data_IF_620912667559
#
_entry.id   IF_620912667559
#
_cell.length_a   1.000
_cell.length_b   1.000
_cell.length_c   1.000
_cell.angle_alpha   90.00
_cell.angle_beta   90.00
_cell.angle_gamma   90.00
#
_symmetry.space_group_name_H-M   'P 1'
#
loop_
_entity.id
_entity.type
_entity.pdbx_description
1 polymer ?
#
# COMPACT_ATOMS: atom_id res chain seq x y z
N UNK A 1 7.61 -7.64 -36.95
CA UNK A 1 8.31 -6.46 -36.96
C UNK A 1 7.63 -5.04 -36.18
N UNK A 2 5.98 -5.07 -36.42
CA UNK A 2 5.58 -4.46 -35.74
C UNK A 2 4.92 -4.87 -34.01
N UNK A 3 5.28 -6.06 -33.81
CA UNK A 3 5.20 -6.01 -32.33
C UNK A 3 6.69 -6.31 -31.91
N UNK A 4 7.41 -6.01 -32.24
CA UNK A 4 8.97 -5.86 -31.49
C UNK A 4 8.74 -4.71 -31.15
N UNK A 5 8.24 -3.67 -32.22
CA UNK A 5 8.71 -2.42 -32.08
C UNK A 5 7.79 -1.43 -30.65
N UNK A 6 6.36 -2.16 -31.05
CA UNK A 6 5.25 -2.04 -30.08
C UNK A 6 6.41 -2.17 -28.27
N UNK A 7 6.73 -3.74 -28.27
CA UNK A 7 7.04 -4.13 -27.02
C UNK A 7 8.43 -3.01 -26.84
N UNK A 8 9.10 -2.50 -27.63
CA UNK A 8 10.44 -1.81 -27.63
C UNK A 8 9.89 -0.54 -26.92
N UNK A 9 8.69 0.05 -27.39
CA UNK A 9 8.06 1.69 -27.06
C UNK A 9 7.89 1.15 -25.31
N UNK A 10 6.96 -0.16 -25.06
CA UNK A 10 6.63 -0.51 -23.88
C UNK A 10 8.23 -0.35 -22.84
N UNK A 11 9.23 -1.32 -23.07
CA UNK A 11 10.13 -1.21 -22.49
C UNK A 11 11.08 0.26 -22.25
N UNK A 12 10.64 0.90 -23.28
CA UNK A 12 11.26 2.81 -22.96
C UNK A 12 10.47 3.60 -22.05
N UNK A 13 9.22 3.06 -22.23
CA UNK A 13 8.28 3.69 -21.63
C UNK A 13 7.57 3.07 -20.48
N UNK A 14 7.98 2.36 -19.52
CA UNK A 14 8.01 1.57 -18.58
C UNK A 14 6.63 1.99 -17.68
N UNK A 15 6.21 3.10 -17.38
CA UNK A 15 4.90 3.74 -16.37
C UNK A 15 3.73 4.01 -17.26
N UNK A 16 4.00 4.07 -18.70
CA UNK A 16 2.82 5.11 -18.93
C UNK A 16 2.38 3.74 -19.68
N UNK A 17 0.63 3.88 -19.34
CA UNK A 17 -0.22 3.55 -20.32
C UNK A 17 -0.53 3.63 -21.70
N UNK A 18 -0.30 4.23 -22.12
CA UNK A 18 -0.38 4.49 -23.55
C UNK A 18 0.15 3.43 -24.44
N UNK A 19 1.37 3.35 -24.24
CA UNK A 19 2.36 2.02 -25.05
C UNK A 19 1.65 0.95 -25.45
N UNK A 20 0.91 0.56 -23.57
CA UNK A 20 0.34 -0.91 -23.33
C UNK A 20 -0.94 -0.69 -24.21
N UNK A 21 -1.64 0.38 -24.47
CA UNK A 21 -2.96 0.52 -24.79
C UNK A 21 -3.03 0.40 -26.37
N UNK A 22 -1.67 0.77 -27.10
CA UNK A 22 -1.56 0.79 -28.49
C UNK A 22 -1.27 -1.00 -28.61
N UNK A 23 -0.35 -1.70 -28.02
CA UNK A 23 0.27 -2.98 -27.92
C UNK A 23 -1.30 -3.54 -27.62
N UNK A 24 -2.67 -3.34 -27.18
CA UNK A 24 -3.76 -4.17 -26.66
C UNK A 24 -4.57 -3.85 -28.11
N UNK A 25 -4.66 -2.91 -28.78
CA UNK A 25 -5.26 -2.35 -29.73
C UNK A 25 -4.65 -3.53 -31.00
N UNK A 26 -3.28 -3.56 -31.02
CA UNK A 26 -2.89 -4.38 -32.22
C UNK A 26 -3.19 -5.87 -31.99
N UNK A 27 -3.26 -6.37 -30.13
CA UNK A 27 -3.59 -7.68 -30.09
C UNK A 27 -4.88 -8.03 -30.59
N UNK A 28 -6.26 -6.95 -30.27
CA UNK A 28 -7.35 -7.61 -30.59
C UNK A 28 -7.63 -6.96 -31.70
N UNK A 29 -6.53 -6.77 -32.68
CA UNK A 29 -7.14 -6.83 -34.25
C UNK A 29 -6.62 -7.78 -35.09
N UNK A 30 -5.61 -8.71 -33.90
CA UNK A 30 -5.26 -10.43 -34.42
C UNK A 30 -6.33 -11.53 -33.75
N UNK A 31 -7.11 -10.88 -32.85
CA UNK A 31 -8.31 -11.60 -32.26
C UNK A 31 -7.61 -12.20 -30.93
N UNK A 32 -6.31 -11.70 -30.54
CA UNK A 32 -5.72 -11.92 -29.12
C UNK A 32 -6.71 -11.29 -27.96
N UNK A 33 -7.12 -12.51 -27.30
CA UNK A 33 -7.62 -12.03 -25.92
C UNK A 33 -6.90 -10.65 -24.80
N UNK A 34 -5.37 -11.07 -25.18
CA UNK A 34 -4.42 -10.50 -24.00
C UNK A 34 -4.80 -8.68 -24.42
N UNK A 35 -5.60 -8.63 -25.46
CA UNK A 35 -5.72 -7.15 -25.34
C UNK A 35 -6.62 -6.21 -24.47
N UNK A 36 -7.93 -7.19 -24.48
CA UNK A 36 -8.80 -7.20 -23.26
C UNK A 36 -8.19 -6.81 -21.89
N UNK A 37 -7.69 -8.31 -21.73
CA UNK A 37 -6.78 -7.91 -20.74
C UNK A 37 -5.73 -6.84 -20.16
N UNK A 38 -5.11 -6.23 -20.97
CA UNK A 38 -4.04 -5.38 -20.59
C UNK A 38 -4.65 -4.43 -20.65
N UNK A 39 -5.70 -3.81 -21.22
CA UNK A 39 -6.83 -2.84 -21.00
C UNK A 39 -7.68 -2.56 -19.59
N UNK A 40 -7.83 -4.14 -19.06
CA UNK A 40 -8.42 -4.32 -17.83
C UNK A 40 -7.35 -3.89 -16.79
N UNK A 41 -6.10 -4.76 -16.57
CA UNK A 41 -4.89 -4.15 -16.12
C UNK A 41 -4.54 -3.07 -15.79
N UNK A 42 -4.74 -2.34 -17.14
CA UNK A 42 -4.24 -0.72 -17.06
C UNK A 42 -5.66 0.08 -16.37
N UNK A 43 -6.80 0.06 -16.06
CA UNK A 43 -7.59 0.37 -15.68
C UNK A 43 -7.82 0.02 -13.79
N UNK A 44 -6.97 -1.61 -13.76
CA UNK A 44 -7.15 -1.14 -12.38
C UNK A 44 -5.72 -0.93 -11.63
N UNK A 45 -4.48 -0.36 -12.51
CA UNK A 45 -3.70 -0.21 -12.18
C UNK A 45 -3.92 1.43 -11.52
N UNK A 46 -5.08 2.10 -12.46
CA UNK A 46 -5.52 3.40 -12.27
C UNK A 46 -6.26 3.39 -10.68
N UNK A 47 -7.22 2.34 -10.98
CA UNK A 47 -7.85 2.68 -9.29
C UNK A 47 -7.19 2.62 -8.64
N UNK A 48 -5.79 1.33 -8.22
CA UNK A 48 -5.07 0.95 -7.76
C UNK A 48 -3.84 2.39 -6.43
N UNK A 49 -4.18 3.28 -7.88
CA UNK A 49 -3.57 4.53 -7.21
C UNK A 49 -4.47 5.34 -6.72
N UNK A 50 -5.39 5.38 -6.47
CA UNK A 50 -6.71 5.54 -5.87
C UNK A 50 -6.67 5.40 -4.31
N UNK A 51 -6.66 6.27 -3.36
CA UNK A 51 -6.29 5.90 -1.65
C UNK A 51 -7.14 5.03 -1.50
N UNK A 52 -6.07 3.85 -0.90
CA UNK A 52 -6.66 2.23 -0.74
C UNK A 52 -8.08 2.18 -0.07
N UNK A 53 -8.97 1.48 -0.24
CA UNK A 53 -10.27 1.15 0.55
C UNK A 53 -11.11 1.48 -0.10
N UNK A 54 -10.99 2.54 -1.40
CA UNK A 54 -11.67 2.67 -3.07
C UNK A 54 -12.01 0.98 -3.53
N UNK A 55 -12.86 0.41 -3.10
CA UNK A 55 -13.01 -0.76 -3.55
C UNK A 55 -14.44 -0.36 -4.63
N UNK A 56 -14.18 0.38 -5.65
CA UNK A 56 -15.65 0.38 -6.36
C UNK A 56 -16.00 -1.06 -7.18
N UNK A 57 -17.41 -1.14 -7.15
CA UNK A 57 -18.09 -2.06 -8.12
C UNK A 57 -17.21 -2.37 -9.26
N UNK A 58 -16.67 -1.36 -10.01
CA UNK A 58 -15.98 -1.37 -10.95
C UNK A 58 -14.81 -2.15 -11.03
N UNK A 59 -13.82 -2.15 -9.96
CA UNK A 59 -12.48 -3.06 -9.53
C UNK A 59 -12.95 -4.44 -9.38
N UNK A 60 -14.38 -4.66 -8.64
CA UNK A 60 -14.75 -5.92 -8.68
C UNK A 60 -15.44 -6.97 -9.67
N UNK A 61 -16.25 -5.84 -11.01
CA UNK A 61 -16.09 -6.76 -12.12
C UNK A 61 -14.53 -6.63 -12.99
N UNK A 62 -14.16 -5.86 -12.79
CA UNK A 62 -13.36 -5.72 -13.92
C UNK A 62 -11.89 -7.29 -13.32
N UNK A 63 -11.71 -7.28 -11.93
CA UNK A 63 -11.02 -8.61 -11.30
C UNK A 63 -11.50 -9.63 -11.17
N UNK A 64 -13.07 -10.00 -11.35
CA UNK A 64 -13.68 -10.91 -11.92
C UNK A 64 -13.53 -11.71 -13.54
N UNK A 65 -13.42 -10.41 -13.98
CA UNK A 65 -13.23 -10.09 -15.47
C UNK A 65 -11.55 -10.47 -15.88
N UNK A 66 -10.48 -9.93 -14.88
CA UNK A 66 -9.33 -10.46 -14.95
C UNK A 66 -9.02 -11.68 -14.68
N UNK A 67 -9.90 -12.13 -13.69
CA UNK A 67 -9.58 -13.83 -13.15
C UNK A 67 -9.92 -14.60 -14.02
N UNK A 68 -10.87 -14.56 -14.79
CA UNK A 68 -11.91 -15.14 -15.87
C UNK A 68 -10.94 -15.38 -16.89
N UNK A 69 -9.93 -14.36 -17.74
CA UNK A 69 -9.51 -14.24 -18.26
C UNK A 69 -8.40 -14.76 -18.30
N UNK A 70 -7.75 -14.87 -17.07
CA UNK A 70 -6.45 -15.54 -16.35
C UNK A 70 -6.49 -16.77 -16.40
N UNK A 71 -8.03 -17.45 -16.03
CA UNK A 71 -8.01 -18.89 -15.54
C UNK A 71 -8.02 -19.72 -17.44
N UNK A 72 -8.65 -19.03 -18.10
CA UNK A 72 -9.04 -18.93 -19.83
C UNK A 72 -6.83 -19.70 -20.53
N UNK A 73 -6.25 -18.40 -19.99
CA UNK A 73 -5.11 -18.12 -21.34
C UNK A 73 -3.74 -18.15 -20.49
N UNK A 74 -4.45 -18.31 -19.39
CA UNK A 74 -2.49 -17.94 -18.38
C UNK A 74 -1.42 -18.70 -19.21
N UNK A 75 -1.43 -19.83 -19.21
CA UNK A 75 -0.17 -21.03 -20.17
C UNK A 75 0.13 -20.31 -21.15
N UNK A 76 -0.97 -19.35 -22.34
CA UNK A 76 -0.12 -18.96 -23.31
C UNK A 76 0.64 -17.39 -23.46
N UNK A 77 0.24 -16.93 -22.07
CA UNK A 77 0.81 -15.78 -21.51
C UNK A 77 1.76 -15.74 -20.44
N UNK A 78 2.15 -16.80 -20.08
CA UNK A 78 3.31 -16.77 -18.90
C UNK A 78 4.38 -16.60 -19.93
N UNK A 79 6.07 -16.23 -19.15
CA UNK A 79 6.83 -16.62 -20.01
C UNK A 79 7.04 -17.92 -19.95
N UNK A 80 8.10 -18.53 -20.86
CA UNK A 80 8.74 -19.56 -20.79
C UNK A 80 9.21 -19.99 -19.73
N UNK A 81 9.52 -21.12 -19.61
CA UNK A 81 10.31 -21.17 -18.35
C UNK A 81 11.82 -21.10 -18.66
N UNK A 82 12.79 -20.43 -18.02
CA UNK A 82 14.18 -20.01 -18.10
C UNK A 82 14.76 -21.25 -18.29
N UNK A 83 14.40 -22.52 -17.44
CA UNK A 83 13.99 -23.82 -17.52
C UNK A 83 13.33 -25.06 -17.13
N UNK A 84 12.68 -26.11 -17.88
CA UNK A 84 11.67 -26.55 -17.50
C UNK A 84 12.30 -27.26 -15.99
N UNK A 85 13.36 -27.52 -15.51
CA UNK A 85 13.41 -27.91 -13.90
C UNK A 85 13.16 -26.58 -12.68
N UNK A 86 12.90 -25.56 -13.65
CA UNK A 86 12.99 -24.30 -12.84
C UNK A 86 11.31 -23.55 -12.75
N UNK A 87 10.74 -24.13 -13.49
CA UNK A 87 9.17 -23.79 -13.86
C UNK A 87 8.45 -23.47 -12.79
N UNK A 88 8.97 -23.77 -11.75
CA UNK A 88 8.71 -23.95 -9.95
C UNK A 88 9.25 -22.73 -9.68
N UNK A 89 10.34 -22.16 -9.68
CA UNK A 89 11.39 -21.48 -8.91
C UNK A 89 10.81 -19.69 -9.09
N UNK A 90 10.50 -19.29 -10.48
CA UNK A 90 10.14 -18.07 -10.67
C UNK A 90 8.55 -17.85 -10.59
N UNK A 91 8.10 -17.32 -10.15
CA UNK A 91 6.45 -16.95 -9.58
C UNK A 91 6.34 -15.92 -10.04
N UNK A 92 5.92 -15.28 -11.25
CA UNK A 92 5.82 -14.19 -12.15
C UNK A 92 3.89 -13.62 -11.60
N UNK A 93 3.82 -12.28 -11.73
CA UNK A 93 2.84 -11.49 -11.37
C UNK A 93 2.70 -10.45 -12.48
N UNK A 94 1.09 -10.03 -12.79
CA UNK A 94 1.17 -9.17 -13.93
C UNK A 94 1.04 -8.29 -13.41
N UNK A 95 1.50 -6.75 -14.34
CA UNK A 95 1.08 -5.59 -14.42
C UNK A 95 1.10 -4.98 -15.64
N UNK A 96 -0.22 -4.19 -16.00
CA UNK A 96 -1.10 -3.70 -17.07
C UNK A 96 -0.54 -4.71 -18.02
N UNK A 97 -0.66 -6.26 -18.13
CA UNK A 97 -0.30 -6.67 -19.16
C UNK A 97 0.79 -7.82 -19.59
N UNK A 98 1.58 -7.32 -18.24
CA UNK A 98 2.98 -7.95 -18.48
C UNK A 98 4.09 -7.99 -17.63
N UNK A 99 4.61 -9.32 -17.54
CA UNK A 99 5.03 -9.97 -16.30
C UNK A 99 6.59 -8.88 -15.97
N UNK A 100 5.61 -7.75 -14.53
CA UNK A 100 6.86 -7.01 -14.11
C UNK A 100 7.04 -7.28 -12.94
N UNK A 101 5.96 -8.14 -11.92
CA UNK A 101 6.67 -8.45 -10.90
C UNK A 101 7.28 -9.91 -11.29
N UNK A 102 8.11 -10.42 -10.03
CA UNK A 102 8.74 -12.10 -9.75
C UNK A 102 8.84 -12.22 -8.60
N UNK A 103 8.61 -13.11 -8.06
CA UNK A 103 8.78 -13.88 -6.87
C UNK A 103 9.82 -15.26 -6.74
N UNK A 104 11.24 -14.86 -6.34
CA UNK A 104 12.35 -15.84 -6.81
C UNK A 104 13.05 -16.03 -5.17
N UNK A 105 13.49 -16.89 -5.19
CA UNK A 105 14.55 -17.17 -3.71
C UNK A 105 16.03 -16.04 -4.74
N UNK A 106 16.54 -15.55 -3.46
CA UNK A 106 18.04 -14.80 -3.55
C UNK A 106 18.76 -15.43 -4.57
N UNK A 107 19.23 -16.95 -4.04
CA UNK A 107 20.27 -17.41 -4.54
C UNK A 107 19.65 -18.04 -6.02
N UNK A 108 18.65 -18.69 -6.30
CA UNK A 108 18.20 -18.86 -7.77
C UNK A 108 18.37 -17.38 -8.80
N UNK A 109 18.19 -16.40 -7.92
CA UNK A 109 18.22 -14.80 -8.61
C UNK A 109 19.56 -15.17 -8.96
N UNK A 110 20.69 -14.75 -8.40
CA UNK A 110 22.15 -14.73 -8.07
C UNK A 110 22.39 -15.43 -9.36
N UNK A 111 22.29 -16.67 -9.65
CA UNK A 111 22.30 -18.02 -10.37
C UNK A 111 21.65 -17.36 -11.77
N UNK A 112 20.37 -17.00 -12.20
CA UNK A 112 19.69 -16.55 -13.17
C UNK A 112 19.39 -15.69 -13.70
N UNK A 113 19.59 -14.09 -13.14
CA UNK A 113 19.66 -12.94 -13.06
C UNK A 113 20.02 -12.32 -14.92
N UNK A 114 20.55 -12.93 -15.20
CA UNK A 114 21.22 -12.39 -16.49
C UNK A 114 19.76 -13.11 -17.19
N UNK A 115 19.78 -14.41 -17.33
CA UNK A 115 18.63 -14.98 -18.40
C UNK A 115 17.27 -14.29 -17.91
N UNK A 116 16.73 -13.85 -16.75
CA UNK A 116 15.34 -13.99 -16.24
C UNK A 116 15.67 -12.02 -17.14
N UNK A 117 16.41 -11.03 -16.89
CA UNK A 117 16.54 -10.14 -17.70
C UNK A 117 16.35 -10.12 -19.06
N UNK A 118 17.03 -11.01 -19.77
CA UNK A 118 17.05 -11.40 -21.09
C UNK A 118 15.96 -11.70 -21.48
N UNK A 119 15.51 -12.79 -21.16
CA UNK A 119 13.64 -13.41 -21.09
C UNK A 119 12.47 -12.47 -21.01
N UNK A 120 12.59 -11.87 -19.94
CA UNK A 120 11.75 -11.67 -19.59
C UNK A 120 12.16 -9.54 -19.10
N UNK A 121 12.34 -8.85 -19.65
CA UNK A 121 13.08 -7.91 -19.74
C UNK A 121 12.15 -6.49 -18.80
N UNK A 122 10.65 -7.04 -18.56
CA UNK A 122 9.70 -5.93 -17.83
C UNK A 122 9.69 -6.09 -16.39
N UNK A 123 10.44 -6.93 -16.21
CA UNK A 123 10.63 -7.43 -14.39
C UNK A 123 11.38 -5.81 -13.99
N UNK A 124 10.63 -5.59 -13.02
CA UNK A 124 11.32 -4.38 -12.25
C UNK A 124 10.98 -4.44 -11.14
N UNK A 125 10.25 -5.64 -10.22
CA UNK A 125 9.67 -5.87 -9.15
C UNK A 125 9.84 -6.95 -8.48
N UNK A 126 10.62 -6.98 -7.82
CA UNK A 126 11.17 -8.54 -7.24
C UNK A 126 10.74 -8.51 -5.57
N UNK A 127 10.28 -9.62 -5.35
CA UNK A 127 10.12 -10.45 -3.73
C UNK A 127 10.94 -11.45 -3.90
N UNK A 128 11.97 -11.77 -3.02
CA UNK A 128 12.95 -11.96 -2.70
C UNK A 128 12.64 -13.13 -1.13
N UNK A 129 12.29 -14.26 -1.55
CA UNK A 129 12.53 -15.65 -0.35
C UNK A 129 13.76 -16.41 0.06
N UNK A 130 13.96 -16.39 1.27
CA UNK A 130 15.02 -16.87 1.68
C UNK A 130 16.62 -16.14 1.63
N UNK A 131 16.22 -14.23 1.57
CA UNK A 131 17.27 -13.16 1.89
C UNK A 131 18.58 -13.49 2.69
N UNK A 132 18.38 -13.76 4.13
CA UNK A 132 19.42 -14.07 4.68
C UNK A 132 20.80 -14.60 4.38
N UNK A 133 20.76 -15.88 3.99
CA UNK A 133 22.06 -16.35 3.45
C UNK A 133 23.05 -15.45 2.13
N UNK A 134 22.31 -15.00 1.79
CA UNK A 134 22.85 -14.14 0.36
C UNK A 134 22.43 -12.94 0.26
N UNK A 135 22.25 -12.29 1.49
CA UNK A 135 21.75 -10.75 1.51
C UNK A 135 22.86 -10.04 1.06
N UNK A 136 24.41 -10.55 1.50
CA UNK A 136 25.47 -9.22 1.07
C UNK A 136 25.33 -9.90 -0.47
N UNK A 137 25.79 -10.80 -1.44
CA UNK A 137 26.03 -10.87 -2.61
C UNK A 137 24.78 -10.37 -3.17
N UNK A 138 23.53 -10.63 -2.70
CA UNK A 138 22.28 -9.91 -3.23
C UNK A 138 22.14 -8.53 -3.50
N UNK A 139 22.80 -7.45 -2.32
CA UNK A 139 23.14 -6.34 -1.95
C UNK A 139 24.24 -5.37 -3.23
N UNK A 140 25.10 -6.59 -3.36
CA UNK A 140 25.92 -6.54 -4.49
C UNK A 140 25.60 -6.66 -6.07
N UNK A 141 24.53 -7.19 -6.23
CA UNK A 141 24.33 -7.80 -7.39
C UNK A 141 24.00 -6.41 -8.19
N UNK A 142 24.45 -6.22 -9.46
CA UNK A 142 24.25 -5.22 -10.25
C UNK A 142 22.66 -4.97 -10.97
N UNK A 143 22.68 -6.51 -10.74
CA UNK A 143 20.78 -6.48 -11.61
C UNK A 143 20.08 -6.01 -10.55
N UNK A 144 19.88 -5.54 -9.39
CA UNK A 144 19.47 -4.78 -9.10
C UNK A 144 19.10 -3.08 -9.41
N UNK A 145 19.91 -2.54 -10.14
CA UNK A 145 19.54 -1.95 -11.03
C UNK A 145 18.21 -1.44 -11.40
N UNK A 146 18.68 -2.50 -12.27
CA UNK A 146 16.61 -2.07 -12.88
C UNK A 146 15.88 -2.54 -11.99
N UNK A 147 15.67 -2.89 -10.48
CA UNK A 147 14.68 -2.51 -10.12
C UNK A 147 14.00 -1.13 -9.47
N UNK A 148 12.52 -1.46 -9.72
CA UNK A 148 12.05 0.01 -9.18
C UNK A 148 11.53 -0.35 -7.44
N UNK A 149 11.00 -1.49 -7.53
CA UNK A 149 10.43 -2.24 -6.24
C UNK A 149 11.54 -3.48 -5.91
N UNK A 150 11.84 -3.47 -4.50
CA UNK A 150 12.43 -4.12 -3.42
C UNK A 150 11.30 -4.90 -2.53
N UNK A 151 11.26 -6.55 -2.68
CA UNK A 151 10.30 -6.83 -1.54
C UNK A 151 11.34 -7.64 -0.80
N UNK A 152 11.86 -7.58 0.56
CA UNK A 152 12.70 -8.42 1.54
C UNK A 152 11.86 -8.92 2.26
N UNK A 153 10.07 -8.74 2.71
CA UNK A 153 9.27 -9.28 3.49
C UNK A 153 9.69 -10.56 3.77
N UNK A 154 9.41 -11.02 4.76
CA UNK A 154 9.63 -12.50 5.37
C UNK A 154 8.03 -12.98 5.14
N UNK A 155 8.23 -14.16 4.57
CA UNK A 155 6.87 -14.57 4.36
C UNK A 155 6.63 -16.07 4.60
N UNK A 156 7.74 -16.96 4.71
CA UNK A 156 7.38 -18.60 4.75
C UNK A 156 8.72 -19.08 5.90
N UNK A 157 9.72 -18.16 5.82
CA UNK A 157 11.19 -18.68 6.40
C UNK A 157 11.17 -18.23 8.00
N UNK A 158 12.33 -19.14 8.29
CA UNK A 158 12.43 -19.18 9.64
C UNK A 158 13.70 -18.47 9.72
N UNK A 159 14.17 -17.51 8.72
CA UNK A 159 15.18 -16.69 9.19
C UNK A 159 14.29 -15.01 8.74
N UNK A 160 14.26 -14.15 9.90
CA UNK A 160 14.30 -12.84 9.68
C UNK A 160 15.52 -11.94 9.62
N UNK A 161 15.08 -10.84 8.75
CA UNK A 161 16.21 -9.51 8.66
C UNK A 161 15.99 -9.03 10.19
N UNK A 162 17.26 -8.54 10.72
CA UNK A 162 17.48 -8.15 11.85
C UNK A 162 18.06 -6.65 11.70
N UNK A 163 18.02 -6.03 13.14
CA UNK A 163 18.92 -4.38 12.64
C UNK A 163 20.53 -4.88 12.22
N UNK A 164 21.25 -5.94 12.10
CA UNK A 164 22.36 -6.37 11.55
C UNK A 164 22.37 -6.30 10.25
N UNK A 165 21.63 -6.52 9.99
CA UNK A 165 21.29 -6.39 8.20
C UNK A 165 21.01 -5.31 7.08
N UNK A 166 20.31 -4.60 8.35
CA UNK A 166 19.65 -3.15 7.53
C UNK A 166 21.53 -2.23 7.33
N UNK A 167 22.34 -2.40 7.84
CA UNK A 167 23.71 -1.73 7.23
C UNK A 167 23.50 -1.88 5.94
N UNK A 168 23.58 -3.90 5.57
CA UNK A 168 23.92 -4.14 4.17
C UNK A 168 22.91 -3.58 3.15
N UNK A 169 21.84 -3.25 3.81
CA UNK A 169 21.20 -2.79 2.91
C UNK A 169 21.21 -0.99 2.39
N UNK A 170 21.12 -0.44 3.56
CA UNK A 170 21.66 0.73 3.43
C UNK A 170 22.51 1.24 3.08
N UNK A 171 23.33 0.51 2.89
CA UNK A 171 25.02 0.97 2.03
C UNK A 171 25.12 0.87 0.56
N UNK A 172 24.19 -0.31 -0.04
CA UNK A 172 24.18 -0.67 -1.01
C UNK A 172 24.23 0.61 -1.97
N UNK A 173 24.98 0.03 -3.13
CA UNK A 173 25.06 1.14 -4.07
C UNK A 173 24.44 0.53 -5.47
N UNK A 174 24.10 -0.59 -5.32
CA UNK A 174 22.94 -1.03 -6.24
C UNK A 174 21.34 -0.99 -6.49
N UNK A 175 21.21 -0.05 -5.41
CA UNK A 175 19.17 0.46 -5.06
C UNK A 175 19.35 1.46 -5.52
N UNK A 176 20.08 2.28 -6.45
CA UNK A 176 19.89 3.32 -6.71
C UNK A 176 18.45 3.82 -7.28
N UNK A 177 18.09 3.36 -7.97
CA UNK A 177 16.44 2.75 -8.76
C UNK A 177 15.76 2.53 -8.11
N UNK A 178 15.46 2.22 -6.71
CA UNK A 178 14.63 1.41 -5.99
C UNK A 178 13.37 2.86 -5.58
N UNK A 179 12.51 2.48 -5.41
CA UNK A 179 11.49 3.99 -5.22
C UNK A 179 10.84 3.28 -3.88
N UNK A 180 10.42 1.61 -4.44
CA UNK A 180 9.72 1.09 -3.11
C UNK A 180 10.34 -0.02 -2.54
N UNK A 181 10.22 0.36 -0.98
CA UNK A 181 10.86 -1.16 -0.21
C UNK A 181 10.18 -1.61 0.96
N UNK A 182 9.94 -3.42 0.60
CA UNK A 182 8.94 -3.54 1.29
C UNK A 182 10.07 -4.67 2.24
N UNK A 183 9.80 -4.38 3.67
CA UNK A 183 10.48 -5.13 4.83
C UNK A 183 9.44 -5.87 5.77
N UNK A 184 8.22 -6.23 5.15
CA UNK A 184 7.57 -6.34 6.17
C UNK A 184 7.37 -8.10 7.02
N UNK A 185 7.20 -8.20 8.29
CA UNK A 185 7.28 -9.16 9.21
C UNK A 185 8.72 -9.61 9.19
N UNK A 186 9.22 -8.67 9.76
CA UNK A 186 11.00 -8.86 10.18
C UNK A 186 11.18 -9.12 11.14
N UNK A 187 12.26 -8.53 11.44
CA UNK A 187 12.67 -8.44 13.36
C UNK A 187 13.52 -7.38 13.11
N UNK A 188 13.20 -6.17 12.70
CA UNK A 188 13.72 -4.56 12.75
C UNK A 188 13.32 -4.15 14.01
N UNK A 189 14.16 -3.32 14.57
CA UNK A 189 14.03 -2.48 15.95
C UNK A 189 14.68 -1.23 15.54
N UNK A 190 14.56 -0.52 16.42
CA UNK A 190 14.58 0.87 16.45
C UNK A 190 16.54 1.15 16.44
N UNK A 191 17.65 0.40 16.33
CA UNK A 191 18.70 0.31 15.87
C UNK A 191 18.99 0.40 14.55
N UNK A 192 18.45 -0.69 13.94
CA UNK A 192 18.08 -1.09 12.43
C UNK A 192 17.61 0.82 11.67
N UNK A 193 16.77 0.72 11.96
CA UNK A 193 16.45 2.22 11.64
C UNK A 193 16.82 3.43 12.21
N UNK A 194 17.68 3.37 12.62
CA UNK A 194 19.16 4.55 12.54
C UNK A 194 19.94 4.34 11.46
N UNK A 195 20.33 3.36 10.95
CA UNK A 195 21.09 3.01 9.73
C UNK A 195 20.53 3.57 8.20
N UNK A 196 19.23 3.19 8.41
CA UNK A 196 17.88 3.53 7.54
C UNK A 196 18.05 4.92 7.05
N UNK A 197 17.70 5.48 8.11
CA UNK A 197 17.71 7.23 8.08
C UNK A 197 18.37 7.94 7.93
N UNK A 198 19.87 7.09 8.16
CA UNK A 198 21.05 7.97 7.52
C UNK A 198 21.38 7.81 5.61
N UNK A 199 20.47 6.74 4.86
CA UNK A 199 20.93 6.05 4.19
C UNK A 199 20.25 6.97 3.00
N UNK A 200 21.20 7.19 2.14
CA UNK A 200 20.87 7.71 0.59
C UNK A 200 19.55 7.14 -0.44
N UNK A 201 19.53 5.55 0.40
CA UNK A 201 18.01 4.94 -0.08
C UNK A 201 17.04 5.65 0.02
N UNK A 202 17.00 6.28 1.48
CA UNK A 202 16.07 6.75 1.76
C UNK A 202 15.13 7.85 1.39
N UNK A 203 16.03 8.83 0.48
CA UNK A 203 15.65 10.01 -0.38
C UNK A 203 15.12 9.59 -1.50
N UNK A 204 15.11 8.08 -1.86
CA UNK A 204 14.90 7.72 -2.99
C UNK A 204 13.50 7.60 -3.05
N UNK A 205 13.18 6.70 -1.72
CA UNK A 205 12.04 6.20 -1.66
C UNK A 205 10.83 7.23 -1.82
N UNK A 206 9.86 6.28 -2.46
CA UNK A 206 8.44 7.00 -2.42
C UNK A 206 7.54 5.91 -1.44
N UNK A 207 8.02 4.61 -1.19
CA UNK A 207 7.02 3.83 -0.62
C UNK A 207 7.94 3.25 0.15
N UNK A 208 7.86 3.26 1.58
CA UNK A 208 8.58 2.67 2.64
C UNK A 208 7.35 1.74 3.48
N UNK A 209 7.92 0.25 3.57
CA UNK A 209 6.83 -0.73 4.02
C UNK A 209 7.21 -1.59 5.36
N UNK A 210 7.41 -1.21 6.28
CA UNK A 210 7.75 -1.65 7.72
C UNK A 210 7.02 -2.30 8.56
N UNK A 211 5.54 -3.04 8.15
CA UNK A 211 4.66 -3.57 8.82
C UNK A 211 5.18 -4.25 9.25
N UNK A 212 4.47 -4.63 10.37
CA UNK A 212 5.09 -5.96 11.36
C UNK A 212 6.44 -6.50 11.53
N UNK A 213 6.59 -5.21 12.08
CA UNK A 213 7.99 -4.88 13.07
C UNK A 213 8.52 -4.68 14.41
N UNK A 214 9.30 -4.04 14.89
CA UNK A 214 9.71 -3.87 16.48
C UNK A 214 10.05 -2.87 16.59
N UNK A 215 9.58 -1.76 15.46
CA UNK A 215 10.55 -0.45 15.33
C UNK A 215 10.50 0.74 16.60
N UNK A 216 9.37 0.34 16.54
CA UNK A 216 9.00 0.80 18.03
C UNK A 216 9.17 2.62 18.34
N UNK A 217 8.73 3.34 19.34
CA UNK A 217 9.09 5.13 18.88
C UNK A 217 9.83 5.54 18.63
N UNK A 218 10.87 4.81 19.33
CA UNK A 218 12.30 5.41 18.62
C UNK A 218 13.18 5.02 17.80
N UNK A 219 12.41 3.93 16.88
CA UNK A 219 13.01 3.75 15.35
C UNK A 219 11.99 4.82 14.54
N UNK A 220 11.13 4.89 15.11
CA UNK A 220 10.14 5.82 13.98
C UNK A 220 11.12 7.81 14.58
N UNK A 221 11.22 7.69 15.37
CA UNK A 221 12.05 8.94 15.69
C UNK A 221 13.12 8.94 14.85
N UNK A 222 13.87 7.78 14.46
CA UNK A 222 15.47 8.49 13.85
C UNK A 222 14.93 8.30 12.34
N UNK A 223 13.42 8.01 11.99
CA UNK A 223 13.00 8.54 10.51
C UNK A 223 12.45 9.48 10.35
N UNK A 224 12.15 9.96 11.44
CA UNK A 224 11.54 11.54 11.40
C UNK A 224 12.67 12.34 11.76
N UNK A 225 13.50 12.13 12.20
CA UNK A 225 14.63 13.27 12.86
C UNK A 225 15.58 13.18 10.80
N UNK A 226 15.22 12.09 10.13
CA UNK A 226 16.06 11.96 8.60
C UNK A 226 15.58 13.40 8.17
N UNK A 227 16.15 14.41 6.84
CA UNK A 227 15.84 14.99 6.06
C UNK A 227 15.70 14.06 5.04
N UNK A 228 16.56 12.80 4.87
CA UNK A 228 16.02 12.11 3.95
C UNK A 228 14.74 11.08 3.49
N UNK A 229 13.97 11.39 4.24
CA UNK A 229 12.19 10.97 4.31
C UNK A 229 11.17 12.14 3.21
N UNK A 230 12.33 13.13 3.04
CA UNK A 230 11.02 14.02 2.28
C UNK A 230 10.35 13.40 0.80
N UNK A 231 11.06 12.41 0.47
CA UNK A 231 10.50 12.14 -1.10
C UNK A 231 9.46 11.14 -0.57
N UNK A 232 9.60 10.55 0.94
CA UNK A 232 8.54 9.37 1.01
C UNK A 232 6.99 9.90 0.85
N UNK A 233 6.29 8.99 0.14
CA UNK A 233 4.53 9.33 -0.20
C UNK A 233 3.67 8.15 0.26
N UNK A 234 4.30 7.28 1.28
CA UNK A 234 3.54 6.29 1.51
C UNK A 234 4.66 5.81 2.38
N UNK A 235 3.92 5.92 3.84
CA UNK A 235 4.87 5.07 5.60
C UNK A 235 4.32 4.09 5.73
N UNK A 236 4.61 2.85 5.75
CA UNK A 236 3.23 2.15 6.47
C UNK A 236 4.43 1.56 8.03
N UNK A 237 3.47 1.64 8.73
CA UNK A 237 3.75 1.43 10.22
C UNK A 237 3.16 0.19 11.07
N UNK A 238 2.30 -0.66 10.31
CA UNK A 238 1.17 -1.13 11.06
C UNK A 238 1.60 -2.47 12.05
N UNK A 239 2.02 -2.78 13.45
CA UNK A 239 1.80 -3.24 14.22
C UNK A 239 3.43 -3.42 14.38
N UNK A 240 4.06 -1.78 14.90
CA UNK A 240 5.21 -1.64 15.01
C UNK A 240 5.56 -1.06 16.65
N UNK A 241 4.44 -1.63 17.61
CA UNK A 241 5.22 -1.11 18.91
C UNK A 241 5.44 0.27 19.01
N UNK A 242 4.82 1.17 17.97
CA UNK A 242 4.96 2.96 17.96
C UNK A 242 3.49 3.20 19.10
N UNK A 243 4.32 4.14 20.24
CA UNK A 243 3.59 5.05 21.04
C UNK A 243 3.46 6.66 20.92
N UNK A 244 2.93 7.11 21.87
CA UNK A 244 2.97 8.72 22.13
C UNK A 244 3.86 9.28 21.33
N UNK A 245 5.16 9.00 22.09
CA UNK A 245 6.48 9.69 21.66
C UNK A 245 6.86 9.17 20.71
N UNK A 246 6.72 8.06 19.47
CA UNK A 246 6.78 8.51 18.53
C UNK A 246 5.87 8.95 17.41
N UNK A 247 4.82 9.01 17.94
CA UNK A 247 3.97 10.17 17.45
C UNK A 247 4.37 11.42 17.01
N UNK A 248 4.65 11.69 18.57
CA UNK A 248 5.50 13.92 19.08
C UNK A 248 6.05 13.44 18.03
N UNK A 249 7.44 12.48 17.84
CA UNK A 249 8.76 12.76 16.61
C UNK A 249 8.45 12.68 15.45
N UNK A 250 6.83 12.15 15.20
CA UNK A 250 6.36 12.13 13.44
C UNK A 250 6.08 13.34 13.54
N UNK A 251 5.04 14.28 13.92
CA UNK A 251 4.40 15.45 14.25
C UNK A 251 5.58 16.44 13.89
N UNK A 252 6.39 16.68 15.23
CA UNK A 252 7.46 17.53 14.89
C UNK A 252 8.29 17.64 13.47
N UNK A 253 8.73 16.28 13.20
CA UNK A 253 9.38 16.58 11.88
C UNK A 253 8.98 17.21 10.93
N UNK A 254 9.96 18.22 10.07
CA UNK A 254 9.46 19.17 8.79
C UNK A 254 9.84 18.28 7.73
N UNK A 255 9.99 16.81 7.54
CA UNK A 255 10.55 16.47 6.78
C UNK A 255 9.06 15.48 5.90
N UNK A 256 8.00 15.38 6.55
CA UNK A 256 7.23 14.57 5.77
C UNK A 256 6.60 15.24 4.57
N UNK A 257 7.13 16.01 4.17
CA UNK A 257 6.65 17.30 2.82
C UNK A 257 5.97 16.45 1.61
N UNK A 258 5.91 15.19 1.10
CA UNK A 258 5.68 14.41 0.32
C UNK A 258 4.54 13.33 0.90
N UNK A 259 4.39 13.61 2.15
CA UNK A 259 3.80 11.87 2.86
C UNK A 259 2.12 11.78 2.29
N UNK A 260 1.97 11.19 1.51
CA UNK A 260 0.25 11.14 1.25
C UNK A 260 -0.72 10.01 1.81
N UNK A 261 0.42 8.90 2.20
CA UNK A 261 -0.38 8.33 3.21
C UNK A 261 0.57 7.71 4.20
N UNK A 262 -0.59 7.44 5.23
CA UNK A 262 0.16 7.46 6.69
C UNK A 262 -0.45 5.75 7.49
N UNK A 263 0.08 4.66 7.08
CA UNK A 263 -0.41 3.63 8.29
C UNK A 263 -0.31 3.35 9.44
N UNK A 264 -0.98 3.16 10.87
CA UNK A 264 -0.36 3.18 12.23
C UNK A 264 -0.84 2.04 12.70
N UNK A 265 -1.78 1.53 11.98
CA UNK A 265 -2.98 -0.04 12.29
C UNK A 265 -2.02 -1.37 13.69
N UNK A 266 -2.94 -1.25 14.62
CA UNK A 266 -2.69 -2.08 15.36
C UNK A 266 -1.36 -1.68 16.17
N UNK A 267 -1.20 0.10 16.27
CA UNK A 267 -0.71 0.09 17.75
C UNK A 267 -1.00 0.80 18.95
N UNK A 268 -1.40 -0.25 19.35
CA UNK A 268 -1.93 0.23 20.62
C UNK A 268 -1.98 0.60 21.47
N UNK A 269 -0.75 1.19 21.58
CA UNK A 269 0.46 2.62 22.63
C UNK A 269 0.05 3.77 21.96
N UNK A 270 -0.64 4.24 21.41
CA UNK A 270 -0.44 5.83 20.47
C UNK A 270 -0.94 6.01 21.41
N UNK A 271 -2.07 6.24 22.47
CA UNK A 271 -3.01 6.73 23.40
C UNK A 271 -3.89 8.24 22.93
N UNK A 272 -4.05 8.94 23.57
CA UNK A 272 -4.73 10.45 23.48
C UNK A 272 -3.90 11.49 22.92
N UNK A 273 -2.33 11.18 24.24
CA UNK A 273 -1.32 12.63 23.36
C UNK A 273 -1.16 12.04 21.84
N UNK A 274 -0.42 10.83 21.79
CA UNK A 274 -0.20 10.49 20.50
C UNK A 274 -0.88 11.35 19.15
N UNK A 275 -2.43 10.74 19.58
CA UNK A 275 -3.37 11.46 18.42
C UNK A 275 -2.83 12.64 18.59
N UNK A 276 -3.10 13.61 19.68
CA UNK A 276 -3.13 14.97 19.74
C UNK A 276 -2.04 15.59 18.64
N UNK A 277 -0.82 15.02 19.25
CA UNK A 277 0.64 15.21 18.89
C UNK A 277 0.53 15.29 16.93
N UNK A 278 -0.15 14.16 16.63
CA UNK A 278 -0.13 13.49 15.48
C UNK A 278 -1.39 14.83 14.54
N UNK A 279 -2.66 15.47 14.94
CA UNK A 279 -3.39 16.25 14.92
C UNK A 279 -2.34 17.54 14.84
N UNK A 280 -1.72 17.78 15.43
CA UNK A 280 -1.05 18.99 15.47
C UNK A 280 0.45 18.46 14.75
N UNK A 281 0.30 17.63 13.56
CA UNK A 281 1.32 17.43 12.95
C UNK A 281 1.79 18.82 11.54
N UNK A 282 2.11 19.36 11.33
CA UNK A 282 2.23 20.32 10.19
C UNK A 282 2.66 19.81 9.08
N UNK A 283 3.82 18.99 8.77
CA UNK A 283 4.30 18.84 7.78
C UNK A 283 3.70 17.31 6.79
N UNK A 284 2.75 17.34 7.63
CA UNK A 284 1.43 16.39 6.96
C UNK A 284 0.30 16.68 6.22
N UNK A 285 0.40 18.07 5.53
CA UNK A 285 -0.41 18.92 4.94
C UNK A 285 -0.58 18.24 3.30
N UNK A 286 -0.06 17.25 3.00
CA UNK A 286 -0.42 16.27 1.65
C UNK A 286 -0.83 14.85 2.15
N UNK A 287 -1.56 14.43 3.27
CA UNK A 287 -2.00 13.23 3.79
C UNK A 287 -3.31 13.07 2.89
N UNK A 288 -3.64 11.85 2.46
CA UNK A 288 -4.75 11.77 1.63
C UNK A 288 -5.52 11.00 1.95
N UNK A 289 -4.84 9.62 2.86
CA UNK A 289 -4.93 8.70 3.32
C UNK A 289 -4.28 8.25 5.17
N UNK A 290 -5.10 7.81 5.87
CA UNK A 290 -4.87 7.85 7.19
C UNK A 290 -5.45 6.33 7.71
N UNK A 291 -4.80 5.36 8.30
CA UNK A 291 -4.99 4.32 8.78
C UNK A 291 -4.52 4.19 10.05
N UNK A 292 -5.42 4.04 10.90
CA UNK A 292 -6.08 3.99 12.49
C UNK A 292 -6.43 3.14 13.16
N UNK A 293 -6.42 1.79 12.08
CA UNK A 293 -7.44 0.37 12.66
C UNK A 293 -6.77 -0.10 13.85
N UNK A 294 -7.44 -0.36 14.56
CA UNK A 294 -6.89 -1.37 15.97
C UNK A 294 -5.86 -0.37 16.81
N UNK A 295 -6.26 0.75 16.79
CA UNK A 295 -5.28 1.62 18.37
C UNK A 295 -5.52 2.79 19.30
N UNK A 296 -6.98 1.93 19.72
CA UNK A 296 -7.29 2.03 21.00
C UNK A 296 -7.89 3.82 20.68
N UNK A 297 -8.76 4.08 19.26
CA UNK A 297 -9.19 5.53 19.53
C UNK A 297 -10.79 5.23 19.97
N UNK A 298 -11.12 6.54 20.88
CA UNK A 298 -12.01 6.88 21.42
C UNK A 298 -12.59 7.81 20.82
N UNK A 299 -13.82 7.93 20.91
CA UNK A 299 -14.75 9.31 20.62
C UNK A 299 -14.07 10.45 20.50
N UNK A 300 -13.45 11.49 21.97
CA UNK A 300 -12.72 12.27 21.76
C UNK A 300 -12.00 12.61 20.82
N UNK A 301 -11.29 11.40 20.39
CA UNK A 301 -9.66 11.24 19.49
C UNK A 301 -10.29 11.88 18.25
N UNK A 302 -11.71 11.56 17.63
CA UNK A 302 -12.05 12.19 16.29
C UNK A 302 -12.08 13.05 16.07
N UNK A 303 -12.46 14.11 17.63
CA UNK A 303 -12.67 15.49 17.23
C UNK A 303 -11.24 16.40 17.31
N UNK A 304 -10.51 15.89 17.85
CA UNK A 304 -8.86 16.01 17.45
C UNK A 304 -8.71 15.90 16.09
N UNK A 305 -8.31 14.74 15.53
CA UNK A 305 -8.51 14.61 14.09
C UNK A 305 -8.93 15.29 13.19
N UNK A 306 -10.03 15.49 13.30
CA UNK A 306 -10.94 16.73 12.86
C UNK A 306 -10.66 18.02 12.76
N UNK A 307 -9.67 18.37 13.38
CA UNK A 307 -9.03 19.13 13.91
C UNK A 307 -8.15 19.71 13.11
N UNK A 308 -7.28 18.54 12.73
CA UNK A 308 -5.80 18.15 12.14
C UNK A 308 -5.81 19.00 10.81
N UNK A 309 -4.33 20.07 10.37
CA UNK A 309 -4.40 20.50 9.15
C UNK A 309 -4.65 19.26 8.16
N UNK A 310 -4.41 18.14 8.15
CA UNK A 310 -4.68 17.32 7.18
C UNK A 310 -6.11 16.93 7.05
N UNK A 311 -7.05 17.09 7.92
CA UNK A 311 -8.10 16.61 7.90
C UNK A 311 -9.00 16.89 6.37
N UNK A 312 -9.16 18.08 6.05
CA UNK A 312 -9.87 18.77 4.85
C UNK A 312 -9.58 17.76 3.39
N UNK A 313 -8.24 17.75 3.60
CA UNK A 313 -7.78 16.54 2.24
C UNK A 313 -7.90 15.14 2.27
N UNK A 314 -8.25 14.85 3.59
CA UNK A 314 -8.34 13.03 3.59
C UNK A 314 -9.66 12.63 2.81
N UNK A 315 -9.27 11.97 1.88
CA UNK A 315 -9.94 10.86 1.35
C UNK A 315 -10.15 9.42 1.68
N UNK A 316 -9.41 9.11 2.43
CA UNK A 316 -9.47 7.72 3.08
C UNK A 316 -9.23 7.92 4.76
N UNK A 317 -10.08 7.67 5.50
CA UNK A 317 -10.12 7.59 6.89
C UNK A 317 -10.31 5.86 7.35
N UNK A 318 -9.17 5.30 7.59
CA UNK A 318 -9.63 4.12 8.40
C UNK A 318 -9.55 3.61 9.76
N UNK A 319 -10.88 3.77 10.78
CA UNK A 319 -10.67 3.59 11.87
C UNK A 319 -11.39 2.47 12.58
N UNK A 320 -11.41 1.28 11.58
CA UNK A 320 -11.96 -0.33 11.99
C UNK A 320 -11.66 -0.45 13.51
N UNK A 321 -12.54 -1.31 14.12
CA UNK A 321 -11.95 -2.08 15.32
C UNK A 321 -11.02 -1.01 16.62
N UNK A 322 -11.78 0.10 16.37
CA UNK A 322 -11.19 1.34 17.57
C UNK A 322 -12.88 1.43 18.61
N UNK A 323 -13.26 1.89 19.63
CA UNK A 323 -14.04 2.18 20.19
C UNK A 323 -14.61 3.35 20.25
N UNK A 324 -15.35 3.71 18.67
CA UNK A 324 -15.56 5.36 18.84
C UNK A 324 -17.33 5.13 19.01
N UNK A 325 -18.04 4.29 18.98
CA UNK A 325 -19.69 4.40 19.12
C UNK A 325 -20.25 5.02 18.66
N UNK A 326 -21.46 5.39 18.53
CA UNK A 326 -22.37 6.81 17.88
C UNK A 326 -21.95 7.85 18.59
N UNK A 327 -21.12 7.90 19.64
CA UNK A 327 -20.45 9.40 20.09
C UNK A 327 -19.73 9.89 18.93
N UNK A 328 -18.54 9.09 18.70
CA UNK A 328 -17.56 9.08 17.43
C UNK A 328 -18.19 9.91 15.93
N UNK A 329 -19.30 9.05 15.55
CA UNK A 329 -19.66 9.58 14.45
C UNK A 329 -20.64 10.26 14.72
N UNK A 330 -21.13 11.08 15.85
CA UNK A 330 -21.58 12.14 16.30
C UNK A 330 -20.36 13.41 15.82
N UNK A 331 -19.43 13.00 16.53
CA UNK A 331 -18.35 14.23 15.89
C UNK A 331 -17.51 13.98 14.57
N UNK A 332 -17.60 12.72 13.74
CA UNK A 332 -17.70 12.96 12.64
C UNK A 332 -18.18 13.52 11.93
N UNK A 333 -19.73 13.57 11.90
CA UNK A 333 -20.43 14.34 11.19
C UNK A 333 -21.17 15.43 11.54
N UNK A 334 -20.17 15.92 12.70
CA UNK A 334 -20.30 17.60 13.00
C UNK A 334 -19.10 18.32 12.62
N UNK A 335 -18.00 17.30 11.99
CA UNK A 335 -17.35 18.32 11.56
C UNK A 335 -17.41 18.27 9.84
N UNK A 336 -16.86 19.63 9.32
CA UNK A 336 -16.86 19.81 8.20
C UNK A 336 -15.73 19.59 7.08
N UNK A 337 -14.74 19.17 8.00
CA UNK A 337 -13.46 18.72 7.75
C UNK A 337 -13.23 17.18 7.03
N UNK A 338 -13.89 16.44 7.15
CA UNK A 338 -14.30 15.51 6.66
C UNK A 338 -15.51 15.24 4.85
N UNK A 339 -15.65 16.06 4.22
CA UNK A 339 -16.37 16.39 3.21
C UNK A 339 -16.15 15.84 2.20
N UNK A 340 -14.41 15.22 1.96
CA UNK A 340 -13.51 15.09 0.68
C UNK A 340 -13.07 13.75 0.89
N UNK A 341 -13.91 12.73 2.29
CA UNK A 341 -13.80 11.56 2.41
C UNK A 341 -14.73 10.86 0.94
N UNK A 342 -13.67 9.57 0.43
CA UNK A 342 -14.22 8.87 0.01
C UNK A 342 -14.68 7.15 0.80
N UNK A 343 -13.80 7.03 0.99
CA UNK A 343 -13.91 5.66 2.27
C UNK A 343 -13.54 6.44 3.50
N UNK A 344 -14.69 5.72 3.93
CA UNK A 344 -14.96 5.53 5.65
C UNK A 344 -14.65 4.18 6.01
N UNK A 345 -13.88 3.87 6.76
CA UNK A 345 -14.22 2.51 7.44
C UNK A 345 -14.26 2.55 9.10
N UNK A 346 -15.34 2.12 9.80
CA UNK A 346 -15.74 2.43 10.78
C UNK A 346 -16.35 0.67 11.10
N UNK A 347 -15.46 -0.33 10.58
CA UNK A 347 -15.87 -1.76 11.10
C UNK A 347 -15.69 -1.72 12.76
N UNK A 348 -16.44 -2.35 13.24
CA UNK A 348 -16.09 -3.07 14.35
C UNK A 348 -16.25 -1.98 15.33
N UNK A 349 -17.16 -0.61 15.91
CA UNK A 349 -16.95 0.24 16.38
C UNK A 349 -17.95 0.62 17.48
N UNK A 350 -19.03 -0.55 17.80
CA UNK A 350 -19.57 -0.19 18.52
C UNK A 350 -21.22 0.68 18.32
N UNK A 351 -20.91 0.94 16.74
CA UNK A 351 -22.07 1.34 16.38
C UNK A 351 -23.34 1.01 16.48
N UNK A 352 -24.01 1.63 17.14
CA UNK A 352 -25.60 1.24 16.67
C UNK A 352 -26.40 1.88 15.58
N UNK A 353 -27.87 1.36 15.63
CA UNK A 353 -28.84 2.10 14.49
C UNK A 353 -28.80 3.81 14.59
N UNK A 354 -28.61 4.18 16.22
CA UNK A 354 -28.73 5.79 15.99
C UNK A 354 -27.54 6.33 15.53
N UNK A 355 -26.17 5.94 15.62
CA UNK A 355 -25.12 6.02 14.52
C UNK A 355 -25.03 6.08 13.15
N UNK A 356 -26.36 4.92 12.89
CA UNK A 356 -26.39 4.90 11.29
C UNK A 356 -27.25 5.91 10.69
N UNK A 357 -28.36 6.83 11.43
CA UNK A 357 -28.72 7.91 11.71
C UNK A 357 -28.28 8.89 11.19
N UNK A 358 -27.52 8.68 12.15
CA UNK A 358 -26.50 10.62 12.07
C UNK A 358 -25.76 10.39 10.55
N UNK A 359 -25.37 9.40 10.48
CA UNK A 359 -24.65 8.96 9.24
C UNK A 359 -24.82 9.17 7.98
N UNK A 360 -26.51 8.73 7.81
CA UNK A 360 -27.49 9.06 7.17
C UNK A 360 -28.29 10.63 6.98
N UNK A 361 -28.26 11.26 7.65
CA UNK A 361 -28.58 12.60 8.24
C UNK A 361 -27.45 13.13 7.68
N UNK A 362 -26.49 13.39 7.62
CA UNK A 362 -24.94 13.75 7.16
C UNK A 362 -24.96 14.04 6.02
N UNK A 363 -25.08 15.47 5.59
CA UNK A 363 -24.49 16.48 4.42
C UNK A 363 -23.13 16.25 3.64
N UNK A 364 -22.51 16.07 4.33
CA UNK A 364 -20.98 16.07 4.10
C UNK A 364 -20.29 15.15 3.67
N UNK A 365 -21.18 13.73 3.36
CA UNK A 365 -20.63 13.10 3.15
C UNK A 365 -21.42 11.84 1.67
N UNK A 366 -21.62 13.13 1.10
CA UNK A 366 -22.12 12.72 -1.05
C UNK A 366 -20.88 12.32 -1.13
N UNK A 367 -19.63 12.41 -0.86
CA UNK A 367 -18.66 12.03 -1.86
C UNK A 367 -17.99 10.39 -1.36
N UNK A 368 -18.88 9.79 -0.34
CA UNK A 368 -18.44 8.59 -0.34
C UNK A 368 -18.69 7.80 -1.20
N UNK A 369 -17.90 6.66 -1.56
CA UNK A 369 -17.88 5.68 -2.33
C UNK A 369 -17.67 3.66 -2.21
N UNK A 370 -16.98 4.16 -0.25
CA UNK A 370 -17.05 3.06 0.22
C UNK A 370 -17.26 3.80 1.80
N UNK A 371 -18.89 3.20 2.24
CA UNK A 371 -18.81 3.22 3.69
C UNK A 371 -18.88 1.82 4.42
N UNK A 372 -17.68 1.71 5.52
CA UNK A 372 -17.62 0.28 5.75
C UNK A 372 -18.35 -0.02 6.93
N UNK A 373 -19.21 -0.54 7.61
CA UNK A 373 -20.02 -0.67 9.04
C UNK A 373 -19.85 -2.35 9.55
N UNK A 374 -19.29 -3.19 8.90
CA UNK A 374 -19.79 -4.04 9.18
C UNK A 374 -19.20 -4.50 10.63
N UNK A 375 -19.44 -5.55 11.77
CA UNK A 375 -19.43 -5.79 13.04
C UNK A 375 -19.78 -4.92 14.04
N UNK A 376 -20.50 -3.76 13.92
CA UNK A 376 -20.91 -3.15 14.60
C UNK A 376 -22.44 -3.64 15.17
N UNK A 377 -23.22 -3.19 15.50
CA UNK A 377 -24.00 -3.19 16.57
C UNK A 377 -25.27 -2.55 15.69
N UNK A 378 -25.07 -2.89 14.65
CA UNK A 378 -26.62 -2.52 13.66
C UNK A 378 -27.95 -3.43 13.67
N UNK A 379 -28.94 -3.00 13.92
CA UNK A 379 -30.15 -4.15 13.29
C UNK A 379 -29.88 -3.85 11.72
N UNK A 380 -31.08 -4.75 11.20
CA UNK A 380 -31.64 -4.93 9.70
C UNK A 380 -31.82 -3.11 9.67
N UNK A 381 -32.02 -2.93 10.44
CA UNK A 381 -32.94 -1.32 10.03
C UNK A 381 -31.82 -0.25 10.05
N UNK A 382 -30.86 -0.63 11.00
CA UNK A 382 -30.05 0.66 10.96
C UNK A 382 -29.19 0.91 9.12
N UNK A 383 -28.98 -0.89 9.30
CA UNK A 383 -28.07 -0.97 8.30
C UNK A 383 -29.09 -0.54 6.88
N UNK A 384 -30.38 -0.76 6.65
CA UNK A 384 -31.24 -0.20 5.72
C UNK A 384 -30.91 1.20 5.21
N UNK A 385 -31.01 1.59 6.58
CA UNK A 385 -30.91 3.44 6.94
C UNK A 385 -29.97 3.82 5.63
N UNK A 386 -28.86 3.32 6.19
CA UNK A 386 -27.54 3.87 5.78
C UNK A 386 -27.74 3.41 3.47
N UNK A 387 -27.76 2.45 3.43
CA UNK A 387 -28.37 1.48 2.51
C UNK A 387 -29.06 2.73 1.65
N UNK A 388 -30.43 3.35 2.16
CA UNK A 388 -30.99 3.72 1.45
C UNK A 388 -30.86 5.20 0.93
N UNK A 389 -29.56 5.59 2.50
CA UNK A 389 -29.24 7.40 1.75
C UNK A 389 -27.75 7.02 1.03
N UNK A 390 -27.18 6.03 1.04
CA UNK A 390 -26.06 5.84 -0.63
C UNK A 390 -26.00 4.60 -1.02
N UNK A 391 -26.57 3.67 -0.72
CA UNK A 391 -26.42 2.56 -2.11
C UNK A 391 -26.02 1.64 -1.11
N UNK A 392 -26.31 0.68 -2.16
CA UNK A 392 -26.03 -1.01 -1.88
C UNK A 392 -24.25 -0.96 -2.30
N UNK A 393 -23.98 -0.02 -3.63
CA UNK A 393 -22.95 -0.03 -3.66
C UNK A 393 -21.79 0.73 -2.79
N UNK A 394 -22.19 1.47 -1.87
CA UNK A 394 -21.16 2.73 -1.32
C UNK A 394 -21.01 1.81 -0.22
N UNK A 395 -22.55 0.98 1.11
CA UNK A 395 -22.34 0.38 1.81
C UNK A 395 -21.97 -0.81 1.64
N UNK A 396 -20.92 -1.17 1.84
CA UNK A 396 -19.50 -3.03 1.40
C UNK A 396 -19.52 -3.23 2.83
N UNK A 397 -20.39 -4.01 2.54
CA UNK A 397 -20.13 -5.62 3.40
C UNK A 397 -18.66 -6.21 3.10
N UNK A 398 -18.12 -6.62 4.39
CA UNK A 398 -16.68 -7.12 4.01
C UNK A 398 -17.35 -8.62 3.53
N UNK A 399 -17.96 -9.64 2.89
CA UNK A 399 -18.69 -10.55 2.88
C UNK A 399 -19.15 -10.53 1.36
N UNK A 400 -19.35 -9.28 0.62
CA UNK A 400 -20.68 -9.64 -0.49
C UNK A 400 -19.80 -9.35 -1.24
#
# INVERSE_FOLDING_TARGET
MAAQALMDAILAAPDEDNPRLVYADWLEDQEDPRGEWIRIQVELARLEQMPEGVFLPAWSRLKLREEELWAQYYKEWLPEPLDPTLANAFVYRFRRGFAEECRVSAAMFLQHADQLFLEVPTIRRVSFLMVSESLFELMNSEHLRKLVTLDLSMRTDVTFLRDTDIPTIAMSSCLDQVQELYLIWNRIEAQGMSSLACSSLLSRLKVLNLAENRIGSEGLQWLSQSSQSSNLERLLLEHNHIGAEGLAALAESPHWTSLQQLKLSRNNSLGRKGIESLAGAKSLNHLVSLGLQECGLWPADIEMLAQAPFAPQLKVLQLSRNRLLDEGVLRLVKSKNFENLRVLDLIGNGITDEGAKQLADCKHFDNLVALRVDFNELSSEGTQILKDRFGDEVVVNSYG
#
